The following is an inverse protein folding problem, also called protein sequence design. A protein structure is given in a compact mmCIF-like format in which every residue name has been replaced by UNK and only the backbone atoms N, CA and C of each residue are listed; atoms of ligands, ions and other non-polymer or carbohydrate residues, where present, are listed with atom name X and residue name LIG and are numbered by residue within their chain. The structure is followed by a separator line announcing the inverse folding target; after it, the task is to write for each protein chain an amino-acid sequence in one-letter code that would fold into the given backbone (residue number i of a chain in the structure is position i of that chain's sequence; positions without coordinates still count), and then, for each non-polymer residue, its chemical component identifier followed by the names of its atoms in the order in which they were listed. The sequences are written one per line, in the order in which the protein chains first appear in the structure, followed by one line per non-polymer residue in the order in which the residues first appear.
data_IF_320567420459
#
_entry.id   IF_320567420459
#
_cell.length_a   1.000
_cell.length_b   1.000
_cell.length_c   1.000
_cell.angle_alpha   90.00
_cell.angle_beta   90.00
_cell.angle_gamma   90.00
#
_symmetry.space_group_name_H-M   'P 1'
#
loop_
_entity.id
_entity.type
_entity.pdbx_description
1 polymer ?
#
# COMPACT_ATOMS: atom_id res chain seq x y z
N UNK A 1 -24.01 -0.38 57.60
CA UNK A 1 -23.07 -1.00 56.10
C UNK A 1 -21.59 -1.27 56.55
N UNK A 2 -21.08 -2.30 56.31
CA UNK A 2 -19.52 -2.40 56.55
C UNK A 2 -18.62 -1.85 55.30
N UNK A 3 -17.07 -1.33 56.02
CA UNK A 3 -16.62 -0.43 55.34
C UNK A 3 -15.92 -1.56 53.48
N UNK A 4 -15.63 -2.93 54.26
CA UNK A 4 -15.39 -4.09 52.83
C UNK A 4 -16.73 -3.40 52.22
N UNK A 5 -18.07 -3.46 52.51
CA UNK A 5 -18.88 -3.24 51.69
C UNK A 5 -19.02 -2.55 49.94
N UNK A 6 -18.19 -0.90 51.09
CA UNK A 6 -17.87 0.29 50.04
C UNK A 6 -16.72 -0.26 49.31
N UNK A 7 -15.93 -1.02 49.76
CA UNK A 7 -14.35 -1.07 49.04
C UNK A 7 -14.62 -1.87 47.78
N UNK A 8 -15.52 -3.11 48.29
CA UNK A 8 -15.91 -4.31 47.13
C UNK A 8 -16.89 -3.19 46.15
N UNK A 9 -17.31 -2.63 46.51
CA UNK A 9 -19.05 -1.86 45.46
C UNK A 9 -17.45 -0.79 44.64
N UNK A 10 -16.57 -0.27 45.31
CA UNK A 10 -15.72 0.51 44.26
C UNK A 10 -15.12 -0.20 43.29
N UNK A 11 -14.41 -1.54 43.91
CA UNK A 11 -13.12 -2.01 43.09
C UNK A 11 -13.96 -2.53 41.76
N UNK A 12 -15.39 -2.56 42.46
CA UNK A 12 -16.52 -3.46 40.94
C UNK A 12 -16.89 -2.45 40.17
N UNK A 13 -16.84 -1.34 40.51
CA UNK A 13 -17.07 -0.48 39.33
C UNK A 13 -15.92 0.11 38.99
N UNK A 14 -14.48 0.15 39.28
CA UNK A 14 -13.40 0.22 38.39
C UNK A 14 -13.60 -0.82 37.72
N UNK A 15 -13.56 -2.37 38.27
CA UNK A 15 -13.58 -2.88 37.47
C UNK A 15 -13.83 -3.23 35.89
N UNK A 16 -16.03 -2.48 36.36
CA UNK A 16 -16.74 -2.30 35.40
C UNK A 16 -16.72 -1.21 34.65
N UNK A 17 -16.20 -0.16 34.33
CA UNK A 17 -15.66 0.82 33.97
C UNK A 17 -14.37 0.39 32.97
N UNK A 18 -12.70 -0.43 33.24
CA UNK A 18 -12.20 -0.75 32.47
C UNK A 18 -12.54 -1.89 31.65
N UNK A 19 -13.63 -3.00 32.19
CA UNK A 19 -14.26 -3.71 31.09
C UNK A 19 -14.78 -3.51 29.99
N UNK A 20 -15.55 -2.23 30.47
CA UNK A 20 -16.02 -1.58 29.73
C UNK A 20 -15.30 -0.70 28.42
N UNK A 21 -14.13 -0.37 28.65
CA UNK A 21 -13.49 0.50 27.75
C UNK A 21 -12.49 -0.96 26.97
N UNK A 22 -12.33 -1.94 27.70
CA UNK A 22 -11.65 -2.65 26.90
C UNK A 22 -12.65 -3.37 25.66
N UNK A 23 -13.79 -3.76 26.16
CA UNK A 23 -15.07 -4.26 25.40
C UNK A 23 -15.31 -2.93 24.14
N UNK A 24 -15.12 -2.02 24.40
CA UNK A 24 -15.57 -0.71 23.25
C UNK A 24 -13.89 -0.88 21.76
N UNK A 25 -12.60 -0.97 23.05
CA UNK A 25 -12.10 -1.07 22.07
C UNK A 25 -11.54 -2.09 20.94
N UNK A 26 -11.78 -3.34 21.47
CA UNK A 26 -12.08 -4.68 21.13
C UNK A 26 -13.23 -4.60 20.16
N UNK A 27 -14.14 -3.97 20.42
CA UNK A 27 -14.99 -3.69 19.08
C UNK A 27 -15.02 -3.05 17.69
N UNK A 28 -13.54 -1.56 18.58
CA UNK A 28 -13.13 -1.23 17.39
C UNK A 28 -12.29 -1.74 16.27
N UNK A 29 -11.43 -2.91 16.69
CA UNK A 29 -10.56 -3.37 16.34
C UNK A 29 -11.21 -4.80 15.85
N UNK A 30 -12.27 -4.95 16.13
CA UNK A 30 -13.44 -5.80 15.36
C UNK A 30 -13.49 -5.34 14.32
N UNK A 31 -14.23 -4.32 14.46
CA UNK A 31 -14.88 -3.58 13.20
C UNK A 31 -13.53 -2.95 12.09
N UNK A 32 -12.48 -2.95 12.48
CA UNK A 32 -11.32 -2.67 11.76
C UNK A 32 -10.95 -4.30 11.04
N UNK A 33 -10.99 -5.18 11.41
CA UNK A 33 -10.43 -6.25 11.23
C UNK A 33 -11.12 -7.40 10.44
N UNK A 34 -12.54 -6.66 10.57
CA UNK A 34 -13.77 -7.27 9.42
C UNK A 34 -13.53 -6.49 8.36
N UNK A 35 -13.55 -4.84 8.40
CA UNK A 35 -13.20 -4.06 6.91
C UNK A 35 -11.96 -4.52 6.00
N UNK A 36 -10.85 -4.87 7.09
CA UNK A 36 -9.91 -4.69 6.01
C UNK A 36 -10.05 -6.82 5.11
N UNK A 37 -10.33 -7.70 6.65
CA UNK A 37 -11.22 -8.96 5.89
C UNK A 37 -12.25 -8.75 4.51
N UNK A 38 -13.01 -8.09 4.57
CA UNK A 38 -13.58 -8.23 3.35
C UNK A 38 -12.97 -7.31 2.34
N UNK A 39 -12.11 -6.62 2.51
CA UNK A 39 -11.39 -5.88 1.16
C UNK A 39 -10.28 -7.02 0.57
N UNK A 40 -9.90 -7.79 1.75
CA UNK A 40 -8.95 -9.18 1.03
C UNK A 40 -10.04 -9.61 -0.21
N UNK A 41 -10.78 -9.81 0.53
CA UNK A 41 -12.10 -11.34 -0.13
C UNK A 41 -12.22 -10.39 -1.56
N UNK A 42 -12.39 -9.18 -1.78
CA UNK A 42 -12.99 -8.62 -3.37
C UNK A 42 -11.51 -8.67 -4.04
N UNK A 43 -10.30 -8.98 -3.63
CA UNK A 43 -9.00 -8.87 -4.39
C UNK A 43 -8.69 -9.93 -4.81
N UNK A 44 -9.19 -10.85 -5.68
CA UNK A 44 -8.38 -12.17 -6.74
C UNK A 44 -7.45 -11.73 -7.91
N UNK A 45 -6.62 -12.66 -7.93
CA UNK A 45 -5.39 -11.85 -8.92
C UNK A 45 -5.63 -12.35 -10.07
N UNK A 46 -6.20 -11.10 -10.66
CA UNK A 46 -6.39 -11.25 -12.03
C UNK A 46 -4.64 -10.98 -12.96
N UNK A 47 -4.55 -12.04 -13.20
CA UNK A 47 -3.28 -12.08 -14.69
C UNK A 47 -4.04 -12.60 -16.07
N UNK A 48 -4.36 -11.66 -17.06
CA UNK A 48 -4.52 -11.78 -17.91
C UNK A 48 -4.86 -10.28 -19.07
N UNK A 49 -3.62 -10.21 -19.99
CA UNK A 49 -3.61 -8.88 -20.60
C UNK A 49 -4.53 -8.90 -21.93
N UNK A 50 -4.82 -8.09 -22.75
CA UNK A 50 -4.95 -7.91 -24.09
C UNK A 50 -5.46 -6.70 -24.83
N UNK A 51 -4.79 -6.47 -25.87
CA UNK A 51 -4.85 -4.72 -26.02
C UNK A 51 -6.29 -4.43 -26.59
N UNK A 52 -6.52 -2.86 -26.12
CA UNK A 52 -7.47 -1.89 -27.04
C UNK A 52 -6.73 -0.94 -27.50
N UNK A 53 -6.77 -0.58 -28.92
CA UNK A 53 -6.29 0.68 -29.43
C UNK A 53 -6.81 1.77 -28.88
N UNK A 54 -6.87 2.90 -28.54
CA UNK A 54 -7.14 4.04 -28.43
C UNK A 54 -5.99 5.35 -28.75
N UNK A 55 -6.00 5.57 -29.70
CA UNK A 55 -4.88 6.55 -30.84
C UNK A 55 -6.01 7.86 -30.32
N UNK A 56 -5.37 9.41 -30.65
CA UNK A 56 -6.00 10.45 -30.32
C UNK A 56 -6.59 10.70 -31.63
N UNK A 57 -7.44 11.49 -31.33
CA UNK A 57 -8.80 12.36 -32.43
C UNK A 57 -7.72 13.25 -33.33
N UNK A 58 -7.54 13.20 -34.49
CA UNK A 58 -7.43 13.63 -35.64
C UNK A 58 -8.08 14.48 -36.52
N UNK A 59 -8.25 15.82 -35.76
CA UNK A 59 -9.29 16.90 -36.49
C UNK A 59 -8.76 17.18 -38.20
N UNK A 60 -9.53 16.69 -38.80
CA UNK A 60 -9.51 17.42 -40.86
C UNK A 60 -10.75 17.99 -40.68
N UNK A 61 -10.76 19.05 -41.67
CA UNK A 61 -10.39 20.58 -42.09
C UNK A 61 -10.49 20.89 -42.57
N UNK A 62 -9.95 22.19 -43.52
CA UNK A 62 -9.81 22.99 -44.54
C UNK A 62 -10.10 24.46 -44.13
N UNK A 63 -10.25 25.60 -45.09
CA UNK A 63 -9.41 25.34 -46.16
C UNK A 63 -8.88 26.82 -45.85
N UNK A 64 -7.77 27.07 -46.99
CA UNK A 64 -6.97 28.42 -47.32
C UNK A 64 -6.29 29.05 -46.90
N UNK A 65 -5.40 30.18 -47.43
CA UNK A 65 -4.91 30.18 -48.58
C UNK A 65 -3.38 30.66 -48.86
N UNK A 66 -2.88 30.97 -50.02
CA UNK A 66 -1.76 32.07 -50.54
C UNK A 66 -0.21 31.74 -49.61
N UNK A 67 1.25 31.32 -50.26
CA UNK A 67 1.88 31.24 -51.24
C UNK A 67 2.90 32.69 -50.87
N UNK A 68 4.09 32.79 -51.24
CA UNK A 68 4.90 31.73 -51.45
C UNK A 68 6.57 32.13 -51.06
N UNK A 69 7.56 31.04 -51.56
CA UNK A 69 8.61 30.42 -51.14
C UNK A 69 9.88 31.65 -50.06
N UNK A 70 11.24 31.62 -49.97
CA UNK A 70 12.28 31.27 -50.24
C UNK A 70 13.19 30.95 -49.39
N UNK A 71 14.38 29.97 -49.57
CA UNK A 71 15.23 28.93 -50.26
C UNK A 71 16.47 28.73 -49.57
N UNK A 72 17.05 27.54 -50.33
CA UNK A 72 18.53 26.94 -49.89
C UNK A 72 18.58 25.92 -49.12
N UNK A 73 19.25 25.07 -49.43
CA UNK A 73 20.17 23.75 -49.00
C UNK A 73 21.77 23.20 -48.95
N UNK A 74 22.30 22.80 -48.54
CA UNK A 74 21.72 21.41 -48.96
C UNK A 74 22.95 20.25 -48.48
N UNK A 75 23.31 19.06 -48.57
CA UNK A 75 23.62 17.89 -48.62
C UNK A 75 23.43 17.40 -47.11
N UNK A 76 23.27 15.60 -46.91
CA UNK A 76 23.63 14.64 -48.38
C UNK A 76 23.62 13.47 -47.46
N UNK A 77 22.55 12.77 -48.92
CA UNK A 77 22.93 11.46 -49.20
C UNK A 77 23.17 10.01 -47.85
N UNK A 78 21.86 9.09 -48.19
CA UNK A 78 22.39 7.81 -48.86
C UNK A 78 21.08 7.05 -48.20
N UNK A 79 20.57 5.39 -49.56
CA UNK A 79 19.61 5.00 -49.26
C UNK A 79 19.67 3.33 -49.12
N UNK A 80 19.00 2.57 -48.87
CA UNK A 80 17.91 1.04 -48.50
C UNK A 80 18.98 0.12 -48.63
N UNK A 81 18.79 -1.18 -48.34
CA UNK A 81 17.82 -1.52 -48.91
C UNK A 81 17.68 -3.32 -48.82
N UNK A 82 16.74 -3.82 -48.22
CA UNK A 82 16.52 -5.36 -48.28
C UNK A 82 17.75 -6.36 -48.37
N UNK A 83 17.43 -7.32 -47.39
CA UNK A 83 17.96 -8.90 -47.75
C UNK A 83 17.94 -9.81 -48.74
N UNK A 84 17.75 -10.93 -49.21
CA UNK A 84 17.03 -12.03 -50.01
C UNK A 84 18.06 -13.09 -49.39
N UNK A 85 16.66 -14.26 -50.00
CA UNK A 85 17.04 -15.74 -49.36
C UNK A 85 17.88 -16.66 -50.48
N UNK A 86 17.94 -18.15 -50.30
CA UNK A 86 18.04 -19.35 -51.24
C UNK A 86 19.25 -19.75 -51.30
N UNK A 87 19.01 -21.34 -51.93
CA UNK A 87 17.74 -22.25 -51.77
C UNK A 87 17.92 -23.33 -50.68
N UNK A 88 17.54 -25.01 -50.75
CA UNK A 88 17.18 -25.62 -52.38
C UNK A 88 16.88 -27.37 -51.52
N UNK A 89 16.36 -28.07 -52.65
CA UNK A 89 16.10 -29.55 -52.23
C UNK A 89 14.73 -29.74 -52.15
N UNK A 90 13.50 -29.34 -52.42
CA UNK A 90 13.20 -30.67 -54.11
C UNK A 90 12.43 -31.88 -53.15
N UNK A 91 11.29 -32.33 -53.92
CA UNK A 91 10.83 -33.37 -54.58
C UNK A 91 9.32 -32.85 -54.98
N UNK A 92 8.15 -33.49 -55.87
CA UNK A 92 7.40 -33.84 -56.12
C UNK A 92 6.80 -35.90 -55.86
N UNK A 93 5.42 -35.39 -55.78
CA UNK A 93 4.06 -36.73 -55.92
C UNK A 93 2.93 -36.31 -56.34
N UNK A 94 1.86 -36.91 -57.03
CA UNK A 94 0.75 -36.90 -57.31
C UNK A 94 -0.58 -37.45 -56.47
N UNK A 95 -1.13 -37.39 -56.15
CA UNK A 95 -2.67 -37.40 -56.50
C UNK A 95 -3.17 -38.73 -56.23
N UNK A 96 -4.89 -39.30 -56.51
CA UNK A 96 -5.74 -38.77 -56.03
C UNK A 96 -6.87 -39.49 -54.79
N UNK A 97 -7.72 -39.55 -54.23
CA UNK A 97 -8.87 -39.42 -54.22
C UNK A 97 -9.88 -41.06 -53.48
N UNK A 98 -10.88 -40.76 -53.18
CA UNK A 98 -12.05 -41.18 -52.92
C UNK A 98 -11.83 -41.61 -50.82
N UNK A 99 -12.41 -41.80 -50.14
CA UNK A 99 -14.25 -41.46 -50.47
C UNK A 99 -15.01 -42.32 -48.86
N UNK A 100 -15.42 -42.11 -48.29
CA UNK A 100 -16.36 -42.91 -47.48
C UNK A 100 -16.37 -42.37 -45.91
N UNK A 101 -18.13 -41.70 -45.79
CA UNK A 101 -18.98 -41.84 -44.68
C UNK A 101 -18.84 -42.22 -43.51
N UNK A 102 -19.46 -40.94 -42.23
CA UNK A 102 -20.24 -41.24 -41.23
C UNK A 102 -18.81 -40.95 -39.83
N UNK A 103 -19.46 -40.44 -38.55
CA UNK A 103 -20.72 -40.39 -38.00
C UNK A 103 -20.85 -39.17 -37.65
N UNK A 104 -22.45 -39.07 -37.03
CA UNK A 104 -22.45 -37.52 -36.03
C UNK A 104 -22.33 -37.86 -34.61
N UNK A 105 -21.40 -36.53 -33.87
CA UNK A 105 -21.55 -36.13 -32.58
C UNK A 105 -21.44 -34.77 -32.60
N UNK A 106 -22.28 -33.93 -31.86
CA UNK A 106 -22.20 -32.89 -31.70
C UNK A 106 -21.99 -32.21 -30.24
N UNK A 107 -20.81 -31.29 -29.83
CA UNK A 107 -20.69 -30.76 -28.43
C UNK A 107 -20.59 -29.32 -28.63
N UNK A 108 -22.15 -28.44 -28.41
CA UNK A 108 -22.42 -27.04 -28.09
C UNK A 108 -21.65 -27.02 -26.65
N UNK A 109 -20.28 -26.62 -26.68
CA UNK A 109 -19.46 -25.82 -24.96
C UNK A 109 -20.02 -24.46 -25.67
N UNK A 110 -21.14 -24.02 -25.29
CA UNK A 110 -21.74 -22.70 -25.23
C UNK A 110 -20.93 -21.91 -23.67
N UNK A 111 -19.93 -21.61 -23.43
CA UNK A 111 -19.02 -21.27 -22.10
C UNK A 111 -19.98 -20.11 -21.72
N UNK A 112 -20.42 -20.71 -20.35
CA UNK A 112 -20.90 -19.86 -19.03
C UNK A 112 -19.57 -19.49 -18.40
N UNK A 113 -19.24 -18.31 -18.08
CA UNK A 113 -18.65 -18.05 -17.00
C UNK A 113 -18.82 -18.01 -15.61
N UNK A 114 -18.40 -19.25 -15.39
CA UNK A 114 -18.97 -19.30 -13.76
C UNK A 114 -17.95 -18.81 -12.72
N UNK A 115 -18.33 -18.28 -12.48
CA UNK A 115 -18.01 -16.92 -10.82
C UNK A 115 -17.42 -18.79 -10.23
N UNK A 116 -16.49 -18.87 -10.15
CA UNK A 116 -15.24 -19.80 -9.51
C UNK A 116 -15.83 -19.60 -7.50
N UNK A 117 -15.89 -20.46 -7.26
CA UNK A 117 -16.17 -20.36 -5.37
C UNK A 117 -14.94 -20.73 -4.65
N UNK A 118 -14.62 -19.95 -3.51
CA UNK A 118 -13.34 -20.03 -2.69
C UNK A 118 -12.83 -20.99 -2.49
N UNK A 119 -14.01 -22.23 -2.35
CA UNK A 119 -13.77 -23.69 -2.56
C UNK A 119 -13.09 -24.55 -4.12
N UNK A 120 -13.50 -23.93 -5.17
CA UNK A 120 -12.90 -24.02 -6.21
C UNK A 120 -11.46 -23.59 -6.84
N UNK A 121 -11.25 -22.52 -6.07
CA UNK A 121 -10.32 -21.95 -6.54
C UNK A 121 -8.88 -22.77 -5.34
N UNK A 122 -9.74 -22.86 -4.46
CA UNK A 122 -8.86 -23.74 -2.87
C UNK A 122 -8.02 -25.09 -4.09
N UNK A 123 -9.32 -25.68 -4.73
CA UNK A 123 -9.41 -27.36 -4.49
C UNK A 123 -8.47 -27.07 -6.10
N UNK A 124 -8.06 -25.84 -7.28
CA UNK A 124 -6.88 -26.04 -8.15
C UNK A 124 -5.59 -25.37 -7.98
N UNK A 125 -5.33 -25.59 -6.63
CA UNK A 125 -3.94 -25.47 -6.15
C UNK A 125 -3.07 -26.17 -5.79
N UNK A 126 -1.72 -25.99 -6.55
CA UNK A 126 -0.89 -27.45 -5.80
C UNK A 126 -0.88 -26.85 -4.53
N UNK A 127 0.54 -28.29 -3.66
CA UNK A 127 0.63 -28.20 -2.48
C UNK A 127 1.51 -27.18 -2.04
N UNK A 128 2.46 -26.81 -2.75
CA UNK A 128 3.56 -25.96 -2.77
C UNK A 128 2.62 -24.22 -2.95
N UNK A 129 1.17 -23.83 -3.56
CA UNK A 129 0.92 -22.86 -4.19
C UNK A 129 -0.02 -22.54 -2.73
N UNK A 130 -0.77 -23.47 -2.46
CA UNK A 130 -1.18 -23.96 -0.68
C UNK A 130 -0.02 -23.31 0.28
N UNK A 131 0.94 -24.20 0.19
CA UNK A 131 1.74 -23.82 1.69
C UNK A 131 2.28 -22.21 1.17
N UNK A 132 2.24 -21.64 0.08
CA UNK A 132 3.13 -20.49 -0.27
C UNK A 132 1.51 -19.19 0.16
N UNK A 133 0.51 -19.86 0.36
CA UNK A 133 -0.60 -18.69 0.61
C UNK A 133 -0.58 -18.81 2.08
N UNK A 134 -0.63 -20.78 2.87
CA UNK A 134 -0.72 -20.24 4.22
C UNK A 134 0.46 -19.70 4.95
N UNK A 135 1.76 -19.53 4.18
CA UNK A 135 3.13 -18.84 4.65
C UNK A 135 2.43 -17.24 4.75
N UNK A 136 2.21 -16.93 3.58
CA UNK A 136 1.95 -15.55 3.37
C UNK A 136 0.71 -14.82 4.18
N UNK A 137 -0.07 -15.33 4.60
CA UNK A 137 -0.79 -15.56 5.87
C UNK A 137 -0.79 -15.71 7.13
N UNK A 138 0.48 -16.32 7.19
CA UNK A 138 1.03 -16.11 8.51
C UNK A 138 1.58 -15.18 8.90
N UNK A 139 2.54 -14.90 7.86
CA UNK A 139 3.02 -13.69 8.11
C UNK A 139 2.44 -12.49 8.23
N UNK A 140 1.25 -12.46 7.37
CA UNK A 140 0.46 -11.42 7.83
C UNK A 140 -0.06 -11.46 9.31
N UNK A 141 -0.66 -12.64 9.53
CA UNK A 141 -1.08 -12.75 10.79
C UNK A 141 -0.18 -12.01 11.80
N UNK A 142 0.99 -12.73 11.82
CA UNK A 142 2.19 -12.44 13.09
C UNK A 142 2.61 -11.08 12.91
N UNK A 143 2.35 -10.12 11.68
CA UNK A 143 2.70 -8.68 12.13
C UNK A 143 1.16 -8.00 11.64
N UNK A 144 -0.03 -8.66 12.42
CA UNK A 144 -1.22 -8.32 12.85
C UNK A 144 -0.97 -7.14 14.36
N UNK A 145 0.30 -7.24 14.76
CA UNK A 145 0.07 -6.43 16.06
C UNK A 145 -0.22 -5.11 16.72
N UNK A 146 -1.61 -4.91 17.00
CA UNK A 146 -1.72 -3.16 17.06
C UNK A 146 -1.01 -3.23 18.75
N UNK A 147 -0.54 -2.03 18.75
CA UNK A 147 -0.24 -1.32 20.17
C UNK A 147 -1.11 -0.04 20.35
N UNK A 148 -1.42 0.47 21.49
CA UNK A 148 -2.07 1.50 22.05
C UNK A 148 -0.92 2.11 22.63
N UNK A 149 -0.37 2.89 21.65
CA UNK A 149 0.72 4.34 22.81
C UNK A 149 -0.07 5.27 23.35
N UNK A 150 0.53 5.21 24.82
CA UNK A 150 -0.23 5.83 25.80
C UNK A 150 0.28 7.21 25.44
N UNK A 151 -0.45 8.48 24.58
CA UNK A 151 -0.10 9.28 24.31
C UNK A 151 -1.60 10.20 24.10
N UNK A 152 -1.32 11.62 24.51
CA UNK A 152 -2.25 12.23 24.78
C UNK A 152 -2.12 13.81 23.97
N UNK A 153 -2.68 13.77 22.52
CA UNK A 153 -2.70 14.89 21.30
C UNK A 153 -3.68 15.06 20.71
N UNK A 154 -4.77 14.96 21.46
CA UNK A 154 -6.35 15.76 21.09
C UNK A 154 -6.14 17.23 21.52
N UNK A 155 -5.63 17.77 22.42
CA UNK A 155 -5.98 18.62 23.02
C UNK A 155 -6.29 20.33 22.48
N UNK A 156 -5.76 20.22 21.28
CA UNK A 156 -5.71 21.11 20.23
C UNK A 156 -4.76 22.07 20.09
N UNK A 157 -3.29 21.31 21.02
CA UNK A 157 -2.12 21.97 20.71
C UNK A 157 -1.19 21.01 19.44
N UNK A 158 -0.23 21.88 19.47
CA UNK A 158 1.24 21.26 18.97
C UNK A 158 1.88 20.27 20.04
N UNK A 159 2.38 19.15 19.48
CA UNK A 159 3.20 18.22 20.46
C UNK A 159 4.07 17.74 19.70
N UNK A 160 5.31 17.24 19.99
CA UNK A 160 6.34 16.62 19.59
C UNK A 160 6.37 15.18 19.53
N UNK A 161 5.83 14.22 18.87
CA UNK A 161 5.50 13.07 18.84
C UNK A 161 6.85 12.14 18.49
N UNK A 162 7.29 11.72 19.14
CA UNK A 162 8.47 10.22 18.92
C UNK A 162 8.32 8.92 19.18
N UNK A 163 8.14 7.63 18.34
CA UNK A 163 8.47 6.84 18.30
C UNK A 163 9.55 5.81 17.91
N UNK A 164 10.17 4.91 18.94
CA UNK A 164 11.39 4.28 18.77
C UNK A 164 10.78 2.85 18.46
N UNK A 165 11.42 2.38 17.15
CA UNK A 165 10.91 0.67 17.33
C UNK A 165 12.86 -0.24 17.40
N UNK A 166 12.70 -1.38 17.35
CA UNK A 166 13.85 -2.09 16.85
C UNK A 166 13.24 -3.39 16.46
N UNK A 167 14.36 -3.42 15.31
CA UNK A 167 13.73 -5.25 14.46
C UNK A 167 13.77 -6.30 15.66
N UNK A 168 15.37 -6.01 16.54
CA UNK A 168 15.87 -7.18 17.63
C UNK A 168 14.71 -7.09 18.83
N UNK A 169 14.40 -8.33 18.84
CA UNK A 169 13.42 -8.38 20.27
C UNK A 169 11.97 -7.63 19.99
N UNK A 170 11.63 -6.53 19.25
CA UNK A 170 10.50 -6.07 18.43
C UNK A 170 10.22 -4.90 19.82
N UNK A 171 11.62 -4.48 20.19
CA UNK A 171 11.19 -2.96 21.23
C UNK A 171 11.30 -1.52 20.76
N UNK A 172 9.89 -0.86 21.66
CA UNK A 172 9.52 0.31 21.26
C UNK A 172 9.36 1.28 22.13
N UNK A 173 9.56 2.77 22.38
CA UNK A 173 9.37 3.33 22.84
C UNK A 173 8.16 4.49 22.47
N UNK A 174 7.34 5.32 22.95
CA UNK A 174 6.42 6.23 22.57
C UNK A 174 6.84 7.48 23.55
N UNK A 175 7.11 8.66 22.91
CA UNK A 175 7.84 10.06 23.64
C UNK A 175 6.25 11.11 23.22
N UNK A 176 6.22 11.72 23.85
CA UNK A 176 5.62 12.91 23.86
C UNK A 176 6.07 14.21 24.82
N UNK A 177 5.97 15.23 23.78
CA UNK A 177 7.05 16.48 24.26
C UNK A 177 8.57 16.52 24.75
N UNK A 178 9.37 15.56 24.36
CA UNK A 178 11.07 14.84 24.64
C UNK A 178 10.34 13.88 25.67
N UNK A 179 9.43 13.72 26.44
CA UNK A 179 9.39 12.68 27.52
C UNK A 179 9.06 11.82 27.19
N UNK A 180 9.69 10.17 27.68
CA UNK A 180 8.72 9.29 27.25
C UNK A 180 7.52 8.69 28.35
N UNK A 181 6.84 7.90 27.28
CA UNK A 181 4.84 7.62 28.20
C UNK A 181 4.99 6.40 27.95
N UNK A 182 5.87 5.43 27.06
CA UNK A 182 5.48 3.98 27.08
C UNK A 182 6.45 3.51 26.37
N UNK A 183 6.52 2.04 26.63
CA UNK A 183 7.52 1.10 25.79
C UNK A 183 6.93 -0.15 26.16
N UNK A 184 7.25 -0.89 25.23
CA UNK A 184 7.44 -2.53 25.21
C UNK A 184 8.12 -2.91 23.89
N UNK A 185 7.41 -4.33 24.16
CA UNK A 185 8.78 -5.26 23.66
C UNK A 185 7.79 -6.16 22.95
N UNK A 186 8.30 -7.67 21.72
CA UNK A 186 7.48 -8.30 20.85
C UNK A 186 6.96 -7.87 19.55
N UNK A 187 6.69 -6.38 19.31
CA UNK A 187 6.02 -5.56 18.42
C UNK A 187 6.60 -6.23 17.25
N UNK A 188 6.40 -7.07 16.00
CA UNK A 188 7.06 -7.41 14.79
C UNK A 188 8.18 -8.27 14.80
N UNK A 189 8.68 -8.40 16.20
CA UNK A 189 10.33 -8.75 16.28
C UNK A 189 10.73 -9.47 15.80
N UNK A 190 11.50 -9.20 14.58
CA UNK A 190 12.56 -10.08 13.77
C UNK A 190 12.45 -9.96 12.42
N UNK A 191 11.06 -9.18 12.31
CA UNK A 191 10.79 -8.26 10.74
C UNK A 191 11.08 -7.47 10.29
N UNK A 192 12.14 -7.23 9.87
CA UNK A 192 12.89 -6.08 9.47
C UNK A 192 11.72 -5.13 8.17
N UNK A 193 11.81 -4.11 8.05
CA UNK A 193 10.72 -3.58 7.29
C UNK A 193 11.65 -3.23 5.59
N UNK A 194 10.12 -3.59 5.11
CA UNK A 194 10.95 -3.83 3.55
C UNK A 194 11.40 -2.64 2.86
N UNK A 195 12.07 -2.38 2.25
CA UNK A 195 12.08 -1.53 1.10
C UNK A 195 11.54 -1.31 0.25
N UNK A 196 11.27 -0.05 -0.85
CA UNK A 196 10.67 -0.02 -2.01
C UNK A 196 9.19 0.07 -1.63
N UNK A 197 9.16 0.62 0.16
CA UNK A 197 7.03 1.15 -0.27
C UNK A 197 6.91 2.60 -0.55
N UNK A 198 5.35 2.93 -0.11
CA UNK A 198 5.37 4.50 -0.52
C UNK A 198 5.13 4.93 0.74
N UNK A 199 5.41 5.86 1.15
CA UNK A 199 5.10 6.38 2.50
C UNK A 199 3.92 7.59 2.23
N UNK A 200 2.95 7.64 3.21
CA UNK A 200 1.52 8.68 2.89
C UNK A 200 1.48 9.01 3.89
N UNK A 201 1.38 9.95 3.95
CA UNK A 201 0.99 11.43 4.88
C UNK A 201 -0.28 11.25 5.06
N UNK A 202 -1.18 11.03 6.56
CA UNK A 202 -2.62 11.21 6.65
C UNK A 202 -3.75 10.52 6.03
N UNK A 203 -3.02 9.41 5.79
CA UNK A 203 -4.44 8.37 5.01
C UNK A 203 -3.75 6.75 5.35
N UNK A 204 -4.81 5.88 5.86
CA UNK A 204 -4.11 4.47 5.94
C UNK A 204 -3.94 3.98 5.13
N UNK A 205 -3.17 2.98 4.36
CA UNK A 205 -2.62 2.27 3.11
C UNK A 205 -2.93 0.44 2.96
N UNK A 206 -4.48 0.85 2.67
CA UNK A 206 -4.68 -1.01 2.36
C UNK A 206 -3.99 -1.87 1.16
N UNK A 207 -3.68 -0.79 0.24
CA UNK A 207 -2.45 -0.99 -0.61
C UNK A 207 -1.71 0.20 -1.23
N UNK A 208 -0.78 -0.45 -1.68
CA UNK A 208 0.68 0.54 -1.74
C UNK A 208 0.01 1.43 -2.59
N UNK A 209 0.28 2.83 -1.68
CA UNK A 209 -0.31 4.09 -2.22
C UNK A 209 -1.84 4.24 -2.70
N UNK A 210 -2.89 3.34 -2.02
CA UNK A 210 -4.00 3.64 -2.44
C UNK A 210 -5.57 2.76 -1.63
N UNK A 211 -6.33 3.00 -1.84
CA UNK A 211 -7.43 2.23 -1.35
C UNK A 211 -7.40 2.81 0.81
N UNK A 212 -7.56 4.29 0.84
CA UNK A 212 -7.78 5.20 1.80
C UNK A 212 -9.39 4.69 1.84
N UNK A 213 -9.98 4.40 3.44
CA UNK A 213 -10.72 4.47 4.04
C UNK A 213 -10.75 6.03 4.79
N UNK A 214 -11.79 6.72 4.88
CA UNK A 214 -12.58 8.23 4.83
C UNK A 214 -12.31 8.46 6.35
N UNK A 215 -12.56 7.27 7.09
CA UNK A 215 -12.76 7.36 8.72
C UNK A 215 -11.75 7.08 9.10
N UNK A 216 -10.64 6.07 8.36
CA UNK A 216 -8.75 6.37 9.16
C UNK A 216 -8.37 7.61 8.58
N UNK A 217 -8.42 8.70 8.12
CA UNK A 217 -7.97 9.64 7.52
C UNK A 217 -7.84 10.75 9.27
N UNK A 218 -6.35 10.86 8.75
CA UNK A 218 -6.26 11.67 10.47
C UNK A 218 -6.87 13.17 9.66
N UNK A 219 -7.27 14.06 10.61
CA UNK A 219 -7.34 15.19 11.29
C UNK A 219 -6.82 16.29 12.02
N UNK A 220 -6.12 16.92 11.36
CA UNK A 220 -5.49 17.84 12.62
C UNK A 220 -4.22 18.42 11.43
N UNK A 221 -2.99 19.29 11.88
CA UNK A 221 -1.82 19.73 11.01
C UNK A 221 -0.74 18.58 11.54
N UNK A 222 0.13 19.04 10.08
CA UNK A 222 1.55 17.87 11.07
C UNK A 222 2.44 18.75 9.82
N UNK A 223 3.86 18.88 10.76
CA UNK A 223 4.74 19.67 10.66
C UNK A 223 6.22 18.83 10.94
N UNK A 224 7.55 19.22 10.37
CA UNK A 224 8.68 18.59 10.78
C UNK A 224 8.85 17.20 11.14
N UNK A 225 8.28 16.42 10.06
CA UNK A 225 8.27 14.82 10.12
C UNK A 225 9.76 14.29 9.91
N UNK A 226 10.76 13.67 10.73
CA UNK A 226 11.77 13.18 10.53
C UNK A 226 11.90 11.71 10.73
N UNK A 227 12.29 11.12 9.77
CA UNK A 227 12.81 9.77 9.98
C UNK A 227 14.53 9.05 10.00
N UNK A 228 14.38 8.48 10.86
CA UNK A 228 15.71 7.35 10.79
C UNK A 228 15.70 6.37 10.43
N UNK A 229 17.11 5.77 10.36
CA UNK A 229 17.43 4.39 10.14
C UNK A 229 17.94 3.60 11.45
N UNK A 230 18.02 4.52 12.37
CA UNK A 230 18.22 4.21 13.85
C UNK A 230 17.48 4.22 14.99
N UNK A 231 17.25 3.89 16.07
CA UNK A 231 17.04 4.36 17.14
C UNK A 231 17.74 5.36 17.80
N UNK A 232 17.13 6.53 18.00
CA UNK A 232 17.93 7.65 18.73
C UNK A 232 17.91 7.62 20.23
N UNK A 233 18.70 8.28 21.00
CA UNK A 233 18.99 8.32 22.63
C UNK A 233 17.75 8.97 22.53
N UNK A 234 16.93 8.64 24.32
CA UNK A 234 16.42 10.14 24.74
C UNK A 234 16.24 11.07 25.08
N UNK A 235 18.23 11.17 24.84
CA UNK A 235 17.98 12.83 24.89
C UNK A 235 18.25 13.63 23.66
N UNK A 236 18.72 12.69 22.68
CA UNK A 236 18.15 13.42 21.13
C UNK A 236 17.05 13.64 20.80
N UNK A 237 16.10 12.81 21.41
CA UNK A 237 14.78 13.30 21.15
C UNK A 237 13.98 13.96 22.20
N UNK A 238 14.85 14.29 23.39
CA UNK A 238 14.70 15.54 24.18
C UNK A 238 15.24 16.63 23.28
N UNK A 239 16.08 16.73 22.89
CA UNK A 239 17.00 18.27 22.32
C UNK A 239 16.05 18.63 20.86
N UNK A 240 15.76 17.24 20.13
CA UNK A 240 14.56 17.83 19.19
C UNK A 240 13.06 18.39 19.60
N UNK A 241 12.28 17.71 20.72
CA UNK A 241 11.25 18.21 21.67
C UNK A 241 11.40 19.56 22.14
N UNK A 242 12.66 19.95 22.14
CA UNK A 242 13.19 21.14 22.93
C UNK A 242 13.70 22.17 21.88
N UNK A 243 13.95 22.28 20.73
CA UNK A 243 14.61 23.07 19.59
C UNK A 243 15.90 23.15 20.17
N UNK A 244 16.68 22.12 20.62
CA UNK A 244 18.33 22.50 21.13
C UNK A 244 19.04 21.70 19.96
N UNK A 245 18.53 20.81 19.04
CA UNK A 245 18.94 19.49 18.12
C UNK A 245 19.20 20.10 16.70
N UNK A 246 20.31 19.77 16.26
CA UNK A 246 20.52 20.14 14.69
C UNK A 246 20.12 18.74 14.04
N UNK A 247 20.04 17.64 14.57
CA UNK A 247 19.46 16.33 13.79
C UNK A 247 18.87 16.41 13.13
N UNK A 248 18.85 15.64 12.17
CA UNK A 248 17.49 15.39 10.92
C UNK A 248 17.74 13.87 10.33
N UNK A 249 16.98 13.51 9.96
CA UNK A 249 16.20 12.02 8.93
C UNK A 249 16.99 11.64 8.32
N UNK A 250 17.79 10.65 8.49
CA UNK A 250 18.70 10.06 7.15
C UNK A 250 17.49 9.18 6.26
N UNK A 251 16.55 8.67 6.52
CA UNK A 251 15.60 8.11 5.72
C UNK A 251 14.45 9.10 4.71
N UNK A 252 13.96 9.77 5.84
CA UNK A 252 13.09 11.23 5.50
C UNK A 252 13.76 12.24 6.34
N UNK A 253 13.77 13.54 5.58
CA UNK A 253 14.06 14.58 6.22
C UNK A 253 12.82 15.46 5.69
N UNK A 254 12.22 16.36 7.00
CA UNK A 254 11.71 17.30 6.42
C UNK A 254 11.88 18.45 5.29
N UNK A 255 10.97 18.41 4.29
CA UNK A 255 11.04 20.09 3.32
C UNK A 255 9.81 20.00 2.72
N UNK A 256 9.67 21.56 2.34
CA UNK A 256 8.79 21.61 1.67
C UNK A 256 8.45 21.03 0.47
N UNK A 257 9.34 21.08 -0.32
CA UNK A 257 9.84 20.65 -1.98
C UNK A 257 9.55 18.99 -1.56
N UNK A 258 9.59 18.57 -0.54
CA UNK A 258 9.95 17.14 -0.80
C UNK A 258 8.00 16.42 -0.31
N UNK A 259 7.14 16.94 -0.27
CA UNK A 259 6.04 16.77 -0.47
C UNK A 259 4.76 16.89 -1.22
N UNK A 260 4.33 16.07 -2.05
CA UNK A 260 3.53 16.10 -2.91
C UNK A 260 2.25 16.19 -2.03
N UNK A 261 1.31 16.85 -2.90
CA UNK A 261 -0.37 17.66 -1.97
C UNK A 261 -1.37 16.50 -2.64
N UNK A 262 -2.55 15.77 -2.09
CA UNK A 262 -3.38 15.76 -2.87
C UNK A 262 -4.67 16.45 -2.23
N UNK A 263 -5.77 15.88 -2.50
CA UNK A 263 -7.06 15.69 -1.84
C UNK A 263 -7.60 16.98 -1.08
N UNK A 264 -6.97 18.47 -1.69
CA UNK A 264 -7.13 19.69 -1.26
C UNK A 264 -6.23 19.82 0.00
N UNK A 265 -5.64 19.28 0.62
CA UNK A 265 -4.62 19.70 1.63
C UNK A 265 -3.85 21.04 1.82
N UNK A 266 -3.65 21.67 2.36
CA UNK A 266 -3.29 23.09 2.50
C UNK A 266 -1.50 22.90 2.84
N UNK A 267 -0.95 23.60 2.66
CA UNK A 267 0.19 23.80 3.17
C UNK A 267 0.55 25.53 3.93
N UNK A 268 1.03 26.02 5.20
CA UNK A 268 1.05 27.32 5.76
C UNK A 268 2.28 27.40 6.45
N UNK A 269 3.43 28.53 6.30
CA UNK A 269 4.65 28.57 7.30
C UNK A 269 4.42 28.10 8.55
N UNK A 270 4.96 27.14 9.50
CA UNK A 270 5.19 27.30 10.49
C UNK A 270 6.63 27.14 10.95
N UNK A 271 6.64 26.94 12.02
CA UNK A 271 8.00 27.56 12.68
C UNK A 271 7.72 26.65 14.14
N UNK A 272 8.45 25.01 13.95
CA UNK A 272 8.20 24.21 15.38
C UNK A 272 8.68 24.81 16.79
N UNK A 273 9.78 26.03 16.76
CA UNK A 273 9.92 26.60 17.74
C UNK A 273 9.81 28.06 17.94
N UNK A 274 8.84 29.02 17.73
CA UNK A 274 8.91 30.37 17.33
C UNK A 274 7.01 30.89 17.13
#
# INVERSE_FOLDING_TARGET
MTEEAKTTILHLRESLVQQKETILDMRETIRELTAKLTLCEGSGPGIGAHNDHHGPPSHHGGAGSHLPYADNGPHGNQQGHHGNNNPALDAAGHYPGNGGHRSDSGHNNRGKDKHATPEDMISSKSPEELGRMLQALKERMDNLQAVTLPLSISDGKWHHVCVTWSTRDGEWEAYQDGVKRGSGENLSAWHPIKPGGVFILGQEQDTLGGRFDATQAFMGDISDLQMWANVLTAHDIYSLASCNSPLSGDVITWSENAVELHGGVTKYPFDPCH
#
